data_IF_192145201373
#
_entry.id   IF_192145201373
#
_cell.length_a   1.000
_cell.length_b   1.000
_cell.length_c   1.000
_cell.angle_alpha   90.00
_cell.angle_beta   90.00
_cell.angle_gamma   90.00
#
_symmetry.space_group_name_H-M   'P 1'
#
loop_
_entity.id
_entity.type
_entity.pdbx_description
1 polymer ?
#
# COMPACT_ATOMS: atom_id res chain seq x y z
N UNK A 1 -9.38 -7.71 22.52
CA UNK A 1 -8.33 -6.68 22.37
C UNK A 1 -7.65 -6.33 21.27
N UNK A 2 -7.40 -6.13 20.36
CA UNK A 2 -6.13 -5.63 19.22
C UNK A 2 -4.99 -4.86 20.33
N UNK A 3 -3.77 -5.68 19.67
CA UNK A 3 -2.70 -4.31 20.44
C UNK A 3 -2.63 -3.29 19.40
N UNK A 4 -2.60 -2.14 19.61
CA UNK A 4 -1.80 -1.35 18.91
C UNK A 4 -0.67 -1.52 18.83
N UNK A 5 -0.07 -0.90 17.25
CA UNK A 5 1.03 -1.23 16.55
C UNK A 5 2.02 -0.02 16.76
N UNK A 6 3.02 -0.23 17.46
CA UNK A 6 3.76 0.70 17.34
C UNK A 6 4.98 1.09 16.73
N UNK A 7 5.34 1.80 15.52
CA UNK A 7 6.37 1.95 14.24
C UNK A 7 6.92 3.01 14.78
N UNK A 8 8.35 3.18 15.80
CA UNK A 8 9.02 4.51 15.92
C UNK A 8 8.39 5.20 16.76
N UNK A 9 8.18 6.54 16.66
CA UNK A 9 6.90 7.29 17.52
C UNK A 9 5.96 7.55 17.32
N UNK A 10 5.37 6.32 16.06
CA UNK A 10 3.88 6.70 15.89
C UNK A 10 3.24 4.70 16.16
N UNK A 11 1.67 5.30 16.50
CA UNK A 11 1.07 4.72 17.63
C UNK A 11 -0.41 4.54 16.12
N UNK A 12 0.02 3.22 15.83
CA UNK A 12 -1.10 2.98 15.16
C UNK A 12 -2.65 2.35 15.92
N UNK A 13 -3.74 2.84 15.88
CA UNK A 13 -4.79 2.36 16.41
C UNK A 13 -5.46 0.97 16.35
N UNK A 14 -4.66 0.38 15.29
CA UNK A 14 -4.91 -1.27 14.62
C UNK A 14 -3.68 -1.68 14.10
N UNK A 15 -3.75 -3.22 13.66
CA UNK A 15 -2.68 -3.69 12.79
C UNK A 15 -2.39 -3.77 11.06
N UNK A 16 -3.64 -2.81 10.76
CA UNK A 16 -4.63 -3.05 9.51
C UNK A 16 -4.08 -2.02 8.54
N UNK A 17 -2.90 -2.30 7.38
CA UNK A 17 -2.13 -1.01 7.04
C UNK A 17 -2.64 -1.35 5.20
N UNK A 18 -3.11 -0.47 4.42
CA UNK A 18 -2.96 -0.42 3.10
C UNK A 18 -1.82 -0.17 2.50
N UNK A 19 -1.48 -1.45 1.49
CA UNK A 19 -0.60 -1.29 1.06
C UNK A 19 -0.19 -0.16 -0.13
N UNK A 20 1.00 0.01 -0.38
CA UNK A 20 1.30 0.97 -1.35
C UNK A 20 0.81 0.34 -3.28
N UNK A 21 0.69 0.89 -3.66
CA UNK A 21 0.24 0.39 -5.17
C UNK A 21 0.17 1.34 -5.93
N UNK A 22 1.19 1.54 -6.45
CA UNK A 22 1.69 2.34 -8.30
C UNK A 22 0.27 2.36 -9.43
N UNK A 23 -0.18 3.83 -9.34
CA UNK A 23 -1.84 3.82 -9.87
C UNK A 23 -2.90 3.35 -9.45
N UNK A 24 -2.71 2.97 -7.59
CA UNK A 24 -4.00 2.78 -7.10
C UNK A 24 -3.78 3.50 -5.77
N UNK A 25 -3.33 3.36 -4.59
CA UNK A 25 -2.92 4.16 -3.89
C UNK A 25 -2.62 5.75 -3.65
N UNK A 26 -3.75 6.24 -4.52
CA UNK A 26 -3.61 7.66 -4.43
C UNK A 26 -4.41 8.31 -3.43
N UNK A 27 -4.09 10.11 -3.45
CA UNK A 27 -4.88 10.34 -2.19
C UNK A 27 -6.33 10.26 -2.13
N UNK A 28 -7.18 10.02 -3.19
CA UNK A 28 -8.65 9.75 -3.08
C UNK A 28 -8.90 8.24 -2.34
N UNK A 29 -8.10 7.11 -2.83
CA UNK A 29 -8.12 6.12 -2.36
C UNK A 29 -7.95 5.55 -1.23
N UNK A 30 -6.89 6.20 -0.85
CA UNK A 30 -5.89 6.36 0.81
C UNK A 30 -7.01 7.26 1.36
N UNK A 31 -7.34 8.44 1.48
CA UNK A 31 -8.70 8.80 2.18
C UNK A 31 -9.75 7.56 2.17
N UNK A 32 -10.41 7.31 1.27
CA UNK A 32 -11.55 5.88 1.34
C UNK A 32 -11.39 4.55 2.80
N UNK A 33 -9.75 4.60 2.42
CA UNK A 33 -9.08 3.49 2.92
C UNK A 33 -9.22 3.62 4.67
N UNK A 34 -8.85 4.87 4.76
CA UNK A 34 -8.26 5.29 6.19
C UNK A 34 -9.81 5.39 6.67
N UNK A 35 -10.73 5.76 5.97
CA UNK A 35 -12.18 5.97 6.54
C UNK A 35 -12.79 4.79 6.62
N UNK A 36 -12.76 3.83 6.33
CA UNK A 36 -13.12 2.52 6.52
C UNK A 36 -11.91 1.61 7.67
N UNK A 37 -11.38 2.46 8.39
CA UNK A 37 -10.68 1.53 9.11
C UNK A 37 -9.42 1.30 9.08
N UNK A 38 -8.39 1.81 8.24
CA UNK A 38 -6.49 1.10 7.90
C UNK A 38 -6.29 2.03 8.58
N UNK A 39 -5.50 1.56 9.46
CA UNK A 39 -4.80 2.18 10.42
C UNK A 39 -3.54 3.21 9.84
N UNK A 40 -3.21 2.80 9.02
CA UNK A 40 -2.09 3.36 8.49
C UNK A 40 -2.68 3.44 6.56
N UNK A 41 -2.04 4.17 6.09
CA UNK A 41 -2.29 4.14 4.46
C UNK A 41 -0.95 4.31 3.81
N UNK A 42 -0.60 3.71 3.02
CA UNK A 42 0.55 4.12 2.40
C UNK A 42 0.62 4.25 0.73
N UNK A 43 1.44 5.79 0.81
CA UNK A 43 1.34 6.09 -0.59
C UNK A 43 1.86 5.76 -1.84
N UNK A 44 1.84 5.97 -3.34
CA UNK A 44 2.55 5.14 -4.21
C UNK A 44 3.94 5.37 -4.16
N UNK A 45 4.71 4.76 -4.60
CA UNK A 45 6.18 4.69 -4.82
C UNK A 45 6.64 6.20 -5.33
N UNK A 46 7.78 7.00 -5.17
CA UNK A 46 8.26 8.37 -5.49
C UNK A 46 9.23 7.96 -5.71
N UNK A 47 9.62 8.04 -6.88
CA UNK A 47 11.18 7.97 -7.40
C UNK A 47 12.27 9.08 -6.87
N UNK A 48 13.53 8.91 -6.18
CA UNK A 48 13.82 10.24 -5.55
C UNK A 48 14.92 11.03 -6.72
N UNK A 49 15.20 10.38 -7.86
CA UNK A 49 15.71 10.73 -8.90
C UNK A 49 14.95 11.95 -9.32
N UNK A 50 13.64 11.62 -9.24
CA UNK A 50 12.69 11.95 -10.16
C UNK A 50 12.24 13.66 -9.07
N UNK A 51 12.52 13.40 -7.57
CA UNK A 51 12.47 14.81 -6.75
C UNK A 51 13.62 15.48 -7.21
N UNK A 52 14.79 15.10 -7.40
CA UNK A 52 16.21 15.66 -7.47
C UNK A 52 16.04 16.70 -8.54
N UNK A 53 15.36 15.59 -9.68
CA UNK A 53 15.45 16.73 -10.90
C UNK A 53 14.03 17.46 -11.41
N UNK A 54 13.53 16.79 -10.57
CA UNK A 54 12.29 18.51 -10.37
C UNK A 54 10.96 18.23 -10.71
N UNK A 55 10.77 16.94 -11.50
CA UNK A 55 10.05 16.38 -12.00
C UNK A 55 8.42 17.21 -11.65
N UNK A 56 7.46 17.19 -12.18
CA UNK A 56 6.33 18.04 -11.67
C UNK A 56 5.14 17.05 -11.55
N UNK A 57 5.94 16.13 -11.85
CA UNK A 57 4.76 15.03 -10.84
C UNK A 57 4.90 14.48 -9.43
N UNK A 58 5.94 14.77 -9.13
CA UNK A 58 6.24 14.07 -7.87
C UNK A 58 5.58 15.05 -7.02
N UNK A 59 5.28 16.00 -6.54
CA UNK A 59 4.83 17.17 -5.99
C UNK A 59 3.20 16.68 -5.79
N UNK A 60 2.65 16.19 -7.05
CA UNK A 60 1.08 15.75 -6.80
C UNK A 60 0.83 14.35 -6.18
N UNK A 61 1.87 13.44 -6.17
CA UNK A 61 2.18 12.10 -5.75
C UNK A 61 2.70 12.23 -3.88
N UNK A 62 3.11 13.45 -4.01
CA UNK A 62 3.25 13.27 -2.55
C UNK A 62 2.34 14.32 -1.75
N UNK A 63 1.34 14.90 -2.42
CA UNK A 63 0.09 15.26 -1.83
C UNK A 63 -0.82 14.33 -0.37
N UNK A 64 -0.95 15.00 0.88
CA UNK A 64 -1.30 14.26 1.95
C UNK A 64 -2.83 15.18 2.22
N UNK A 65 -4.05 14.10 2.11
CA UNK A 65 -4.89 15.05 2.84
C UNK A 65 -4.79 15.01 4.83
N UNK A 66 -5.54 15.91 5.46
CA UNK A 66 -4.58 15.55 6.74
C UNK A 66 -5.78 14.28 7.92
N UNK A 67 -7.00 14.16 6.89
CA UNK A 67 -7.76 12.83 7.27
C UNK A 67 -7.13 11.83 7.06
N UNK A 68 -5.69 11.47 6.26
CA UNK A 68 -5.56 10.36 6.01
C UNK A 68 -4.73 9.74 6.91
N UNK A 69 -3.70 10.85 7.49
CA UNK A 69 -2.53 10.65 8.87
C UNK A 69 -3.32 9.98 9.90
N UNK A 70 -1.94 8.73 10.00
CA UNK A 70 -1.24 8.63 9.59
C UNK A 70 -1.13 7.97 8.42
N UNK A 71 0.27 8.62 7.33
CA UNK A 71 0.32 7.73 5.86
C UNK A 71 1.78 7.91 5.86
N UNK A 72 2.27 6.86 5.32
CA UNK A 72 3.50 6.57 4.96
C UNK A 72 3.81 7.02 3.33
N UNK A 73 4.95 7.80 3.40
CA UNK A 73 5.70 8.33 2.17
C UNK A 73 6.62 7.18 1.50
N UNK A 74 6.47 6.71 0.60
CA UNK A 74 7.55 5.58 0.10
C UNK A 74 7.87 6.35 -0.76
N UNK A 75 9.66 6.11 -0.37
CA UNK A 75 10.51 6.73 -1.83
C UNK A 75 11.52 5.11 -2.35
N UNK A 76 11.48 5.01 -3.78
CA UNK A 76 12.41 4.26 -4.13
C UNK A 76 13.89 5.01 -4.93
N UNK A 77 14.95 4.16 -5.15
CA UNK A 77 16.58 4.87 -5.57
C UNK A 77 17.42 3.97 -5.12
N UNK A 78 18.17 3.86 -5.67
CA UNK A 78 19.67 3.13 -5.50
C UNK A 78 21.33 3.97 -4.69
N UNK A 79 21.16 5.37 -5.18
CA UNK A 79 21.81 6.21 -4.37
C UNK A 79 21.80 6.58 -3.19
N UNK A 80 22.55 5.77 -2.59
CA UNK A 80 22.53 6.22 -1.00
C UNK A 80 22.60 8.00 -0.48
N UNK A 81 22.96 8.99 -1.57
CA UNK A 81 23.35 10.30 -1.07
C UNK A 81 22.12 10.91 -1.68
N UNK A 82 21.70 10.72 -2.87
CA UNK A 82 20.54 11.10 -3.63
C UNK A 82 18.95 10.81 -2.64
N UNK A 83 18.80 9.62 -2.23
CA UNK A 83 18.07 8.91 -1.08
C UNK A 83 17.97 9.83 0.08
N UNK A 84 19.09 10.35 0.94
CA UNK A 84 19.34 10.46 2.05
C UNK A 84 19.14 12.15 1.75
N UNK A 85 19.28 12.99 0.80
CA UNK A 85 19.48 14.41 0.29
C UNK A 85 17.73 14.26 0.22
N UNK A 86 17.21 14.00 -0.75
CA UNK A 86 15.69 13.74 -1.34
C UNK A 86 14.39 13.72 0.48
N UNK A 87 15.15 12.84 1.19
CA UNK A 87 13.99 12.50 2.21
C UNK A 87 14.22 13.88 3.20
N UNK A 88 15.16 14.38 3.17
CA UNK A 88 15.64 15.52 4.20
C UNK A 88 14.27 16.98 3.36
N UNK A 89 14.76 16.96 2.13
CA UNK A 89 14.15 17.98 1.46
C UNK A 89 12.61 17.72 1.96
N UNK A 90 12.19 16.71 1.67
CA UNK A 90 10.83 16.25 2.06
C UNK A 90 10.33 16.02 3.32
N UNK A 91 10.86 16.13 4.28
CA UNK A 91 10.53 15.72 5.85
C UNK A 91 9.73 17.09 6.29
N UNK A 92 9.48 17.89 5.91
CA UNK A 92 8.55 18.96 6.04
C UNK A 92 7.36 18.38 5.56
N UNK A 93 6.75 17.90 4.88
CA UNK A 93 5.68 17.04 4.32
C UNK A 93 5.23 16.44 5.45
N UNK A 94 3.65 16.25 5.54
CA UNK A 94 3.06 15.55 6.89
C UNK A 94 2.75 14.44 6.69
N UNK A 95 3.67 13.19 5.92
CA UNK A 95 3.81 12.09 6.13
C UNK A 95 4.10 11.59 7.56
N UNK A 96 4.01 10.74 8.41
CA UNK A 96 4.44 9.87 9.51
C UNK A 96 5.59 9.12 9.79
N UNK A 97 5.56 8.26 8.48
CA UNK A 97 6.95 7.53 8.05
C UNK A 97 7.64 7.60 6.95
N UNK A 98 8.61 7.49 6.90
CA UNK A 98 9.05 6.96 5.11
C UNK A 98 9.81 5.89 5.13
N UNK A 99 9.35 5.37 3.98
CA UNK A 99 9.23 3.87 3.51
C UNK A 99 9.88 3.80 2.85
N UNK A 100 11.17 2.66 2.61
CA UNK A 100 11.81 2.70 1.16
C UNK A 100 11.51 1.90 0.66
N UNK A 101 10.81 1.40 -1.26
CA UNK A 101 10.88 0.27 -1.29
C UNK A 101 11.82 -0.58 -1.87
N UNK A 102 11.79 -1.86 -1.52
CA UNK A 102 12.70 -2.36 -1.72
C UNK A 102 12.31 -4.05 -2.59
N UNK A 103 11.07 -4.03 -3.08
CA UNK A 103 10.17 -4.92 -3.52
C UNK A 103 9.39 -4.95 -4.85
N UNK A 104 9.54 -3.51 -5.55
CA UNK A 104 8.61 -3.37 -6.62
C UNK A 104 9.30 -4.29 -7.79
N UNK A 105 8.94 -5.00 -8.84
CA UNK A 105 9.15 -5.90 -9.52
C UNK A 105 9.62 -5.72 -11.19
N UNK A 106 8.99 -4.05 -11.26
CA UNK A 106 8.68 -3.73 -12.75
C UNK A 106 10.44 -3.87 -13.03
N UNK A 107 10.40 -4.31 -14.33
CA UNK A 107 11.82 -4.04 -15.09
C UNK A 107 12.39 -2.93 -15.09
N UNK A 108 11.76 -1.53 -15.76
CA UNK A 108 11.77 -0.50 -15.62
C UNK A 108 12.73 -0.06 -14.16
N UNK A 109 12.20 -0.40 -12.81
CA UNK A 109 12.51 -0.32 -11.78
C UNK A 109 14.03 -1.14 -11.64
N UNK A 110 13.83 -2.36 -11.81
CA UNK A 110 14.65 -3.84 -11.83
C UNK A 110 16.24 -3.04 -12.47
N UNK A 111 15.62 -2.61 -13.62
CA UNK A 111 17.31 -2.35 -14.46
C UNK A 111 17.89 -1.04 -14.14
N UNK A 112 17.63 -0.12 -13.43
CA UNK A 112 18.04 0.96 -13.14
C UNK A 112 18.66 0.48 -11.49
N UNK A 113 18.40 -0.74 -11.01
CA UNK A 113 19.28 -1.43 -9.47
C UNK A 113 18.31 -1.26 -8.57
N UNK A 114 17.23 -0.69 -8.73
CA UNK A 114 16.05 -0.17 -8.18
C UNK A 114 14.75 -0.91 -7.54
N UNK A 115 13.97 -0.88 -6.14
CA UNK A 115 13.36 -1.65 -5.99
C UNK A 115 13.80 -3.09 -5.21
N UNK A 116 13.23 -4.19 -5.81
CA UNK A 116 13.40 -5.48 -5.78
C UNK A 116 15.05 -5.75 -6.17
N UNK A 117 15.45 -5.14 -7.04
CA UNK A 117 16.71 -5.66 -7.49
C UNK A 117 17.90 -5.01 -6.22
N UNK A 118 18.03 -4.37 -5.21
CA UNK A 118 18.58 -3.90 -4.23
C UNK A 118 18.69 -5.10 -3.24
N UNK A 119 17.74 -6.25 -3.21
CA UNK A 119 18.05 -7.36 -1.93
C UNK A 119 18.84 -8.28 -2.89
N UNK A 120 19.56 -8.25 -3.90
CA UNK A 120 20.71 -8.83 -4.67
C UNK A 120 22.37 -8.09 -4.27
N UNK A 121 21.78 -6.73 -3.42
CA UNK A 121 22.97 -6.38 -2.94
C UNK A 121 22.78 -5.70 -1.50
N UNK A 122 23.09 -6.53 -0.40
CA UNK A 122 23.14 -6.44 0.89
C UNK A 122 23.79 -4.90 1.33
N UNK A 123 25.09 -4.96 1.18
CA UNK A 123 26.12 -4.08 1.32
C UNK A 123 25.87 -2.48 1.10
N UNK A 124 25.05 -2.41 -0.41
CA UNK A 124 24.04 -1.37 -0.64
C UNK A 124 22.88 -1.21 -0.01
N UNK A 125 22.68 -1.75 0.71
CA UNK A 125 21.32 -1.61 1.72
C UNK A 125 21.52 -0.89 2.77
N UNK A 126 22.60 -1.49 3.42
CA UNK A 126 23.05 -1.04 4.63
C UNK A 126 23.45 0.68 4.42
N UNK A 127 24.05 0.61 3.42
CA UNK A 127 24.75 2.23 2.83
C UNK A 127 23.23 3.07 2.90
N UNK A 128 22.03 2.42 1.68
CA UNK A 128 21.28 3.57 1.89
C UNK A 128 20.88 3.86 3.48
N UNK A 129 20.31 2.27 4.34
CA UNK A 129 19.37 2.58 5.30
C UNK A 129 20.37 3.50 6.31
N UNK A 130 21.85 3.12 6.05
CA UNK A 130 22.48 3.72 7.47
C UNK A 130 21.98 5.48 7.05
N UNK A 131 22.25 5.85 6.28
CA UNK A 131 21.55 7.34 5.56
C UNK A 131 20.44 7.79 5.44
N UNK A 132 19.81 7.20 5.15
CA UNK A 132 17.81 7.27 5.48
C UNK A 132 17.92 7.81 6.55
N UNK A 133 17.94 6.93 7.56
CA UNK A 133 17.57 6.89 9.14
C UNK A 133 18.69 8.27 10.05
N UNK A 134 20.26 8.59 9.39
CA UNK A 134 20.22 9.41 10.09
C UNK A 134 20.42 10.96 9.34
N UNK A 135 19.45 11.07 8.11
CA UNK A 135 18.97 12.31 7.45
C UNK A 135 17.57 12.92 8.22
N UNK A 136 16.94 12.00 8.91
CA UNK A 136 15.71 12.52 9.20
C UNK A 136 15.06 11.99 10.28
N UNK A 137 14.44 12.78 11.27
CA UNK A 137 13.58 12.72 12.63
C UNK A 137 12.37 11.50 12.41
N UNK A 138 11.87 11.26 11.52
CA UNK A 138 10.22 10.33 11.10
C UNK A 138 11.20 9.24 11.18
N UNK A 139 10.55 8.33 11.49
CA UNK A 139 11.05 6.73 11.26
C UNK A 139 10.85 6.36 10.00
N UNK A 140 11.91 5.45 9.76
CA UNK A 140 12.46 4.97 8.42
C UNK A 140 11.86 3.58 8.62
N UNK A 141 11.40 2.68 7.56
CA UNK A 141 10.63 1.68 7.52
C UNK A 141 11.01 1.23 5.96
N UNK A 142 11.24 0.07 5.73
CA UNK A 142 11.56 -0.89 4.65
C UNK A 142 10.66 -1.95 3.68
N UNK A 143 10.28 -1.79 2.88
CA UNK A 143 8.86 -3.36 2.28
C UNK A 143 10.05 -3.81 1.19
N UNK A 144 10.21 -4.91 2.00
CA UNK A 144 10.71 -6.13 1.03
C UNK A 144 10.08 -7.23 0.55
N UNK A 145 10.62 -7.92 -0.55
CA UNK A 145 10.37 -9.41 -0.98
C UNK A 145 10.59 -10.64 -0.21
N UNK A 146 10.23 -11.48 -0.09
CA UNK A 146 11.41 -13.09 0.05
C UNK A 146 12.19 -13.11 -0.59
N UNK A 147 12.89 -13.11 -1.27
CA UNK A 147 14.36 -12.51 -2.33
C UNK A 147 14.27 -12.29 -3.68
N UNK A 148 15.14 -11.81 -4.65
CA UNK A 148 14.99 -11.77 -5.70
C UNK A 148 14.55 -13.29 -6.58
N UNK A 149 14.72 -13.95 -6.77
CA UNK A 149 14.08 -15.32 -7.23
C UNK A 149 14.34 -16.39 -5.80
N UNK A 150 14.02 -17.83 -6.57
CA UNK A 150 14.21 -19.09 -5.53
C UNK A 150 15.73 -19.83 -5.10
N UNK A 151 16.95 -19.15 -5.91
CA UNK A 151 18.08 -19.20 -5.62
C UNK A 151 18.55 -18.28 -4.31
N UNK A 152 18.32 -17.02 -4.20
CA UNK A 152 18.36 -15.75 -3.94
C UNK A 152 17.02 -15.15 -3.28
N UNK A 153 16.87 -16.04 -1.74
CA UNK A 153 16.15 -15.87 -0.70
C UNK A 153 16.90 -15.23 0.58
N UNK A 154 16.03 -14.61 0.93
CA UNK A 154 17.35 -13.31 1.98
C UNK A 154 16.83 -12.67 2.57
N UNK A 155 15.31 -12.72 2.71
CA UNK A 155 14.65 -11.62 4.10
C UNK A 155 15.22 -11.36 4.69
N UNK A 156 15.42 -12.87 5.75
CA UNK A 156 15.96 -12.80 6.67
C UNK A 156 17.40 -11.71 7.25
N UNK A 157 17.90 -11.84 5.99
CA UNK A 157 18.93 -11.38 6.14
C UNK A 157 19.19 -9.95 5.73
N UNK A 158 18.50 -9.58 5.12
CA UNK A 158 17.53 -7.57 4.39
C UNK A 158 17.09 -7.07 5.81
N UNK A 159 16.29 -7.98 6.73
CA UNK A 159 15.86 -8.13 7.95
C UNK A 159 16.73 -7.20 8.89
N UNK A 160 17.92 -8.18 9.34
CA UNK A 160 19.20 -7.90 10.26
C UNK A 160 19.68 -6.78 9.85
N UNK A 161 19.58 -6.46 8.68
CA UNK A 161 20.62 -5.53 8.41
C UNK A 161 19.88 -3.89 8.67
N UNK A 162 18.39 -4.03 8.14
CA UNK A 162 17.80 -3.14 8.29
C UNK A 162 17.57 -2.52 10.12
N UNK A 163 17.12 -3.85 10.77
CA UNK A 163 17.26 -3.50 11.67
C UNK A 163 18.71 -3.03 12.92
N UNK A 164 19.28 -3.37 12.33
CA UNK A 164 20.66 -2.89 12.60
C UNK A 164 21.42 -1.55 12.37
N UNK A 165 20.46 -0.92 11.24
CA UNK A 165 20.54 0.66 10.99
C UNK A 165 19.40 1.22 11.43
N UNK A 166 19.10 1.10 12.20
CA UNK A 166 17.48 1.93 12.95
C UNK A 166 16.77 1.85 12.33
N UNK A 167 15.93 1.17 11.41
CA UNK A 167 14.68 0.88 10.52
C UNK A 167 14.00 0.83 11.75
N UNK A 168 12.56 1.03 11.85
CA UNK A 168 11.62 0.94 12.44
C UNK A 168 10.73 -0.37 12.83
N UNK A 169 10.56 -0.48 11.38
CA UNK A 169 9.73 -1.32 11.29
C UNK A 169 10.20 -2.14 9.50
N UNK A 170 9.54 -3.48 9.22
CA UNK A 170 10.00 -4.24 7.53
C UNK A 170 8.62 -4.99 7.57
N UNK A 171 7.85 -4.74 6.09
CA UNK A 171 7.03 -4.96 5.86
C UNK A 171 7.66 -5.82 4.97
N UNK A 172 7.21 -7.32 4.92
CA UNK A 172 7.64 -8.32 4.24
C UNK A 172 6.47 -9.38 2.74
N UNK A 173 6.32 -9.36 1.88
CA UNK A 173 5.67 -9.64 0.74
C UNK A 173 6.45 -10.86 0.86
N UNK A 174 5.55 -12.26 1.08
CA UNK A 174 6.01 -13.80 0.94
C UNK A 174 6.23 -13.91 -0.13
N UNK A 175 6.67 -13.14 -1.61
CA UNK A 175 6.73 -13.97 -2.62
C UNK A 175 8.29 -13.14 -3.16
N UNK A 176 9.00 -13.90 -4.32
CA UNK A 176 10.08 -13.62 -4.48
C UNK A 176 10.00 -12.27 -5.76
N UNK A 177 11.04 -11.97 -5.83
CA UNK A 177 10.55 -10.59 -7.32
C UNK A 177 10.31 -11.74 -8.40
N UNK A 178 10.65 -12.54 -8.47
CA UNK A 178 10.39 -13.54 -10.13
C UNK A 178 8.96 -14.16 -10.03
N UNK A 179 8.63 -14.09 -8.89
CA UNK A 179 7.19 -14.98 -8.81
C UNK A 179 5.79 -13.25 -9.04
N UNK A 180 6.91 -12.32 -9.35
CA UNK A 180 5.38 -11.38 -9.29
C UNK A 180 4.48 -11.41 -8.40
N UNK A 181 3.04 -11.76 -8.71
CA UNK A 181 2.17 -12.29 -8.16
C UNK A 181 1.31 -13.72 -8.05
N UNK A 182 2.39 -14.42 -9.07
CA UNK A 182 2.46 -15.91 -9.13
C UNK A 182 2.17 -16.96 -8.10
N UNK A 183 2.10 -17.61 -8.44
CA UNK A 183 1.51 -18.48 -6.70
C UNK A 183 0.83 -18.24 -5.61
N UNK A 184 1.69 -18.54 -4.66
CA UNK A 184 0.86 -18.28 -3.25
C UNK A 184 2.20 -17.42 -2.24
N UNK A 185 1.83 -16.69 -1.97
CA UNK A 185 2.76 -16.30 -1.16
C UNK A 185 3.37 -17.13 0.22
N UNK A 186 4.43 -17.38 0.28
CA UNK A 186 5.12 -17.72 1.41
C UNK A 186 4.64 -16.90 2.93
N UNK A 187 4.25 -17.85 3.98
CA UNK A 187 4.09 -16.90 4.87
C UNK A 187 5.40 -17.56 6.05
N UNK A 188 5.36 -18.46 5.48
CA UNK A 188 6.77 -19.19 6.31
C UNK A 188 7.59 -18.30 6.37
N UNK A 189 8.03 -17.62 5.66
CA UNK A 189 9.20 -16.24 5.41
C UNK A 189 9.25 -15.20 6.27
N UNK A 190 7.45 -14.92 6.52
CA UNK A 190 7.61 -14.22 7.28
C UNK A 190 7.89 -14.49 9.01
N UNK A 191 7.19 -15.67 9.12
CA UNK A 191 7.39 -16.02 10.62
C UNK A 191 9.15 -16.43 10.86
N UNK A 192 9.66 -16.78 9.95
CA UNK A 192 11.11 -16.46 10.00
C UNK A 192 11.72 -15.05 10.22
N UNK A 193 11.23 -14.17 9.37
CA UNK A 193 11.83 -12.54 9.74
C UNK A 193 11.17 -12.49 10.73
N UNK A 194 10.00 -12.72 11.38
CA UNK A 194 9.37 -12.25 12.70
C UNK A 194 10.46 -12.98 13.84
N UNK A 195 11.08 -13.85 13.57
CA UNK A 195 11.36 -14.93 14.63
C UNK A 195 13.40 -14.09 14.93
N UNK A 196 13.67 -13.25 13.81
CA UNK A 196 15.15 -13.12 13.60
C UNK A 196 15.30 -11.34 14.49
N UNK A 197 13.99 -11.09 14.04
CA UNK A 197 14.00 -9.58 14.62
C UNK A 197 13.56 -8.50 15.37
N UNK A 198 13.64 -7.92 16.34
CA UNK A 198 12.53 -6.95 18.00
C UNK A 198 11.81 -6.19 17.26
N UNK A 199 12.27 -5.36 15.61
CA UNK A 199 11.31 -3.95 15.27
C UNK A 199 9.91 -5.12 14.84
N UNK A 200 8.78 -4.23 14.83
CA UNK A 200 7.30 -4.87 13.91
C UNK A 200 7.74 -5.17 12.94
N UNK A 201 7.10 -6.39 12.38
CA UNK A 201 7.19 -7.13 11.54
C UNK A 201 5.74 -7.00 10.88
N UNK A 202 5.56 -6.53 9.15
CA UNK A 202 4.22 -6.12 8.55
C UNK A 202 3.90 -7.35 7.87
N UNK A 203 3.29 -8.15 7.62
CA UNK A 203 2.88 -9.29 6.66
C UNK A 203 2.31 -9.22 5.72
N UNK A 204 2.81 -9.42 4.36
CA UNK A 204 2.04 -9.25 3.53
C UNK A 204 1.74 -10.39 2.13
N UNK A 205 0.83 -10.12 1.36
CA UNK A 205 0.58 -11.24 0.64
C UNK A 205 -0.57 -12.41 0.64
N UNK A 206 -1.18 -11.84 0.17
CA UNK A 206 -2.63 -13.24 -0.20
C UNK A 206 -3.75 -12.88 0.85
N UNK A 207 -3.84 -11.78 1.67
CA UNK A 207 -4.68 -11.49 2.45
C UNK A 207 -5.91 -10.70 1.85
N UNK A 208 -6.66 -11.56 1.83
CA UNK A 208 -8.11 -11.15 1.09
C UNK A 208 -9.49 -11.44 1.58
N UNK A 209 -9.37 -11.88 2.76
CA UNK A 209 -10.55 -11.63 4.16
C UNK A 209 -10.02 -11.45 5.11
N UNK A 210 -11.06 -11.18 6.13
CA UNK A 210 -10.74 -11.06 7.20
C UNK A 210 -10.31 -11.93 8.14
N UNK A 211 -10.78 -13.60 7.90
CA UNK A 211 -9.73 -14.59 7.96
C UNK A 211 -8.35 -14.72 7.90
N UNK A 212 -8.52 -14.44 6.56
CA UNK A 212 -6.71 -14.51 6.31
C UNK A 212 -6.04 -13.70 6.91
N UNK A 213 -6.19 -12.67 7.31
CA UNK A 213 -5.87 -11.58 7.91
C UNK A 213 -5.53 -12.01 9.26
N UNK A 214 -6.49 -12.84 10.28
CA UNK A 214 -6.17 -13.32 11.17
C UNK A 214 -5.54 -14.11 11.38
N UNK A 215 -5.37 -15.52 10.21
CA UNK A 215 -4.04 -16.65 9.65
C UNK A 215 -2.80 -16.21 9.86
N UNK A 216 -2.90 -15.00 9.34
CA UNK A 216 -1.14 -14.62 8.83
C UNK A 216 -0.60 -13.87 9.86
N UNK A 217 -1.94 -13.36 11.11
CA UNK A 217 -1.12 -12.84 12.02
C UNK A 217 -0.84 -14.17 13.36
N UNK A 218 -1.12 -15.06 13.38
CA UNK A 218 -1.47 -15.97 14.15
C UNK A 218 -0.05 -16.87 13.55
N UNK A 219 -0.21 -17.45 12.06
CA UNK A 219 0.75 -18.59 11.80
C UNK A 219 1.85 -18.06 11.37
N UNK A 220 2.35 -16.58 11.53
CA UNK A 220 3.47 -16.02 11.26
C UNK A 220 3.95 -14.79 12.85
N UNK A 221 3.01 -14.72 13.69
CA UNK A 221 3.62 -13.92 14.66
C UNK A 221 3.96 -12.28 14.01
N UNK A 222 3.70 -11.93 13.43
CA UNK A 222 3.79 -10.59 12.38
C UNK A 222 3.06 -9.80 13.47
N UNK A 223 3.18 -8.63 13.29
CA UNK A 223 2.73 -7.35 14.30
C UNK A 223 1.58 -7.01 13.05
N UNK A 224 1.24 -6.86 12.14
CA UNK A 224 0.70 -6.36 11.37
C UNK A 224 -0.07 -6.54 10.07
N UNK A 225 -0.94 -6.49 9.45
CA UNK A 225 -1.38 -7.25 8.10
C UNK A 225 -1.12 -6.07 7.43
N UNK A 226 -0.91 -5.71 6.07
CA UNK A 226 -0.59 -4.88 4.78
C UNK A 226 -2.10 -5.66 3.70
N UNK A 227 -2.77 -5.32 3.35
CA UNK A 227 -3.59 -5.67 2.13
C UNK A 227 -3.29 -4.33 1.71
N UNK A 228 -3.10 -5.29 -0.04
CA UNK A 228 -2.65 -4.53 -0.93
C UNK A 228 -4.49 -4.68 -2.13
N UNK A 229 -4.11 -5.84 -3.34
CA UNK A 229 -5.09 -6.16 -4.12
C UNK A 229 -6.71 -6.04 -3.64
N UNK A 230 -6.73 -6.34 -2.27
CA UNK A 230 -8.04 -7.30 -2.01
C UNK A 230 -8.70 -5.25 -1.83
N UNK A 231 -8.15 -4.65 -1.78
CA UNK A 231 -9.04 -3.44 -1.08
C UNK A 231 -9.15 -2.64 -2.30
N UNK A 232 -8.84 -3.37 -3.69
CA UNK A 232 -9.17 -2.48 -4.98
C UNK A 232 -10.40 -2.67 -5.28
N UNK A 233 -11.77 -1.50 -5.33
CA UNK A 233 -12.45 -1.88 -5.57
C UNK A 233 -13.65 -2.51 -4.24
N UNK A 234 -12.94 -2.35 -3.20
CA UNK A 234 -13.45 -2.74 -1.75
C UNK A 234 -12.71 -2.19 -0.70
N UNK A 235 -12.94 -0.93 -0.61
CA UNK A 235 -12.55 -0.53 0.92
C UNK A 235 -12.76 -0.79 2.33
N UNK A 236 -14.26 -1.27 2.17
CA UNK A 236 -14.88 -2.10 3.09
C UNK A 236 -14.12 -3.57 4.03
N UNK A 237 -12.58 -3.71 2.85
CA UNK A 237 -12.08 -4.67 3.49
C UNK A 237 -11.13 -4.48 5.16
N UNK A 238 -11.14 -2.98 5.14
CA UNK A 238 -10.39 -2.70 6.21
C UNK A 238 -11.37 -2.65 7.44
N UNK A 239 -12.87 -2.17 7.52
CA UNK A 239 -14.09 -2.07 8.39
C UNK A 239 -13.92 -3.74 8.75
N UNK A 240 -14.05 -4.53 8.05
CA UNK A 240 -14.17 -5.90 7.87
C UNK A 240 -13.21 -6.66 8.82
N UNK A 241 -11.92 -6.44 8.32
CA UNK A 241 -10.91 -7.43 9.03
C UNK A 241 -10.86 -6.21 10.51
N UNK A 242 -10.90 -5.08 10.52
CA UNK A 242 -10.48 -4.70 12.21
C UNK A 242 -11.89 -5.44 13.10
N UNK A 243 -13.15 -4.97 12.41
CA UNK A 243 -14.33 -5.40 13.13
C UNK A 243 -13.43 -7.44 13.78
N UNK A 244 -13.69 -7.93 12.83
CA UNK A 244 -13.54 -9.77 12.85
C UNK A 244 -11.77 -9.62 14.06
N UNK A 245 -10.96 -8.72 13.90
CA UNK A 245 -9.61 -9.16 14.72
C UNK A 245 -10.12 -8.36 15.94
N UNK A 246 -10.88 -7.58 16.09
CA UNK A 246 -11.31 -6.45 17.23
C UNK A 246 -12.36 -7.67 18.13
N UNK A 247 -13.54 -8.28 17.82
CA UNK A 247 -14.38 -8.94 18.42
C UNK A 247 -14.79 -10.37 17.59
N UNK A 248 -14.63 -10.54 16.81
CA UNK A 248 -14.34 -11.69 15.98
C UNK A 248 -15.95 -11.23 15.15
N UNK A 249 -16.51 -10.54 14.55
CA UNK A 249 -17.63 -10.64 13.93
C UNK A 249 -16.95 -9.85 12.65
N UNK A 250 -17.71 -10.18 11.77
CA UNK A 250 -17.95 -9.50 10.03
C UNK A 250 -19.07 -8.44 9.78
N UNK A 251 -19.39 -7.49 9.76
CA UNK A 251 -19.45 -6.75 9.71
C UNK A 251 -20.67 -7.30 8.12
N UNK A 252 -22.12 -6.72 7.91
CA UNK A 252 -22.79 -7.47 6.29
C UNK A 252 -22.07 -6.42 5.65
N UNK A 253 -22.20 -7.14 4.13
CA UNK A 253 -21.37 -6.67 3.17
C UNK A 253 -22.04 -5.44 2.78
N UNK A 254 -21.40 -4.26 1.83
CA UNK A 254 -22.23 -3.18 1.91
C UNK A 254 -23.53 -3.73 0.88
N UNK A 255 -24.97 -2.93 0.82
CA UNK A 255 -25.45 -2.94 0.35
C UNK A 255 -25.55 -1.86 -0.84
N UNK A 256 -26.27 -2.19 -1.97
CA UNK A 256 -25.76 -1.18 -3.43
C UNK A 256 -25.95 0.56 -3.27
N UNK A 257 -26.93 0.34 -2.25
CA UNK A 257 -26.70 2.13 -1.54
C UNK A 257 -25.78 2.42 -1.26
N UNK A 258 -25.00 1.91 -0.34
CA UNK A 258 -23.66 1.92 0.61
C UNK A 258 -22.62 1.87 -1.03
N UNK A 259 -22.39 0.87 -1.73
CA UNK A 259 -21.47 0.97 -2.53
C UNK A 259 -21.67 2.40 -3.49
N UNK A 260 -22.63 2.43 -4.22
CA UNK A 260 -23.15 3.98 -4.63
C UNK A 260 -22.51 5.14 -4.04
N UNK A 261 -23.24 5.31 -3.28
CA UNK A 261 -22.36 5.95 -1.91
C UNK A 261 -20.76 6.62 -1.66
N UNK A 262 -20.05 5.53 -1.78
CA UNK A 262 -18.74 5.36 -1.89
C UNK A 262 -18.17 5.59 -2.84
N UNK A 263 -18.68 5.09 -4.66
CA UNK A 263 -18.41 5.04 -5.85
C UNK A 263 -18.25 7.06 -5.96
N UNK A 264 -19.44 7.02 -5.82
CA UNK A 264 -19.82 8.71 -6.40
C UNK A 264 -18.95 9.39 -5.42
N UNK A 265 -18.55 9.16 -3.85
CA UNK A 265 -17.61 10.22 -3.23
C UNK A 265 -16.41 9.69 -3.92
N UNK A 266 -15.59 8.33 -3.93
CA UNK A 266 -14.27 8.46 -4.62
C UNK A 266 -14.74 9.17 -6.59
N UNK A 267 -15.33 8.94 -6.94
CA UNK A 267 -15.49 9.99 -8.03
C UNK A 267 -15.69 11.79 -7.88
N UNK A 268 -16.08 12.21 -6.54
CA UNK A 268 -16.18 12.98 -6.47
C UNK A 268 -14.34 13.91 -5.77
N UNK A 269 -14.27 12.86 -5.29
CA UNK A 269 -12.45 13.04 -5.10
C UNK A 269 -11.40 13.08 -5.76
N UNK A 270 -11.60 12.08 -6.89
CA UNK A 270 -10.62 12.19 -8.11
C UNK A 270 -10.72 13.32 -9.06
N UNK A 271 -12.44 14.16 -9.20
CA UNK A 271 -12.53 15.25 -9.84
C UNK A 271 -11.94 16.51 -9.19
N UNK A 272 -12.03 16.49 -7.84
CA UNK A 272 -11.25 17.48 -7.00
C UNK A 272 -9.91 17.86 -7.12
N UNK A 273 -9.49 16.40 -7.17
CA UNK A 273 -7.61 16.06 -6.99
C UNK A 273 -6.72 16.12 -8.37
N UNK A 274 -7.90 16.06 -9.58
CA UNK A 274 -7.38 15.38 -10.69
C UNK A 274 -7.67 16.11 -11.84
N UNK A 275 -8.97 16.54 -11.57
CA UNK A 275 -10.14 17.18 -12.79
C UNK A 275 -10.86 15.93 -12.97
N UNK A 276 -11.57 16.83 -14.45
CA UNK A 276 -12.59 15.95 -14.95
C UNK A 276 -12.10 14.84 -15.81
N UNK A 277 -11.00 15.14 -16.85
CA UNK A 277 -10.34 14.91 -17.65
C UNK A 277 -9.79 13.22 -16.95
N UNK A 278 -8.31 13.70 -16.13
CA UNK A 278 -7.86 12.41 -16.09
C UNK A 278 -8.70 11.25 -14.97
N UNK A 279 -9.53 12.54 -13.83
CA UNK A 279 -10.35 11.86 -12.78
C UNK A 279 -11.42 10.73 -13.08
N UNK A 280 -12.05 11.06 -14.22
CA UNK A 280 -13.09 9.69 -14.81
C UNK A 280 -12.40 9.13 -15.63
N UNK A 281 -11.44 9.48 -16.30
CA UNK A 281 -10.42 8.30 -16.94
C UNK A 281 -9.95 7.10 -16.14
N UNK A 282 -9.01 7.66 -14.70
CA UNK A 282 -8.63 6.71 -13.61
C UNK A 282 -10.18 6.22 -13.37
N UNK A 283 -10.52 6.62 -12.92
CA UNK A 283 -11.80 5.97 -12.40
C UNK A 283 -12.79 5.06 -12.93
N UNK A 284 -12.52 4.60 -14.29
CA UNK A 284 -12.64 3.38 -15.06
C UNK A 284 -12.26 2.25 -14.19
N UNK A 285 -11.21 2.03 -14.20
CA UNK A 285 -10.52 0.97 -13.36
C UNK A 285 -11.10 0.83 -12.28
N UNK A 286 -11.30 1.79 -11.08
CA UNK A 286 -12.10 1.11 -9.91
C UNK A 286 -13.30 1.19 -9.95
N UNK A 287 -14.35 1.51 -11.22
CA UNK A 287 -15.42 1.27 -11.24
C UNK A 287 -15.81 -0.14 -11.85
N UNK A 288 -14.39 -0.84 -13.04
CA UNK A 288 -14.24 -2.37 -13.05
C UNK A 288 -14.47 -2.89 -11.51
N UNK A 289 -13.11 -2.61 -10.80
CA UNK A 289 -13.05 -3.10 -9.65
C UNK A 289 -14.37 -3.70 -8.85
N UNK A 290 -15.03 -2.31 -8.56
CA UNK A 290 -16.40 -2.33 -7.57
C UNK A 290 -17.40 -3.42 -8.22
N UNK A 291 -17.11 -3.35 -9.56
CA UNK A 291 -18.14 -4.21 -10.32
C UNK A 291 -18.46 -5.94 -10.05
N UNK A 292 -16.95 -6.45 -9.58
CA UNK A 292 -16.33 -7.63 -10.03
C UNK A 292 -17.21 -8.91 -8.65
N UNK A 293 -18.16 -9.69 -9.59
CA UNK A 293 -18.91 -10.56 -9.18
C UNK A 293 -20.33 -10.29 -9.17
N UNK A 294 -20.69 -8.83 -9.66
CA UNK A 294 -21.52 -8.74 -9.84
C UNK A 294 -22.49 -9.09 -11.42
N UNK A 295 -23.75 -9.50 -11.23
CA UNK A 295 -24.41 -10.02 -12.84
C UNK A 295 -24.34 -9.20 -13.60
N UNK A 296 -23.74 -9.60 -14.83
CA UNK A 296 -23.50 -8.75 -15.94
C UNK A 296 -22.47 -7.87 -16.08
N UNK A 297 -21.55 -8.05 -15.29
CA UNK A 297 -20.54 -7.19 -15.08
C UNK A 297 -18.98 -7.37 -16.42
N UNK A 298 -19.42 -7.59 -17.58
CA UNK A 298 -18.92 -7.58 -18.68
C UNK A 298 -19.42 -6.55 -19.51
N UNK A 299 -21.08 -6.81 -19.20
CA UNK A 299 -21.81 -5.38 -19.63
C UNK A 299 -20.84 -4.22 -19.32
N UNK A 300 -21.19 -4.49 -17.95
CA UNK A 300 -21.01 -2.57 -17.42
C UNK A 300 -19.83 -2.26 -17.83
N UNK A 301 -18.62 -3.39 -17.91
CA UNK A 301 -17.40 -3.12 -17.99
C UNK A 301 -16.93 -2.21 -19.57
N UNK A 302 -18.34 -2.45 -20.75
CA UNK A 302 -18.07 -2.21 -21.86
C UNK A 302 -18.42 -0.31 -21.77
N UNK A 303 -19.60 -0.60 -20.90
CA UNK A 303 -20.04 1.09 -20.31
C UNK A 303 -19.44 1.85 -19.70
N UNK A 304 -18.50 1.31 -18.88
CA UNK A 304 -17.42 2.34 -18.18
C UNK A 304 -16.34 2.62 -18.71
N UNK A 305 -15.90 1.50 -20.00
CA UNK A 305 -14.86 2.22 -20.27
C UNK A 305 -14.84 3.17 -21.84
N UNK A 306 -16.21 3.38 -21.91
CA UNK A 306 -16.55 4.62 -22.47
C UNK A 306 -16.97 5.75 -21.82
N UNK A 307 -16.83 5.70 -20.67
CA UNK A 307 -17.00 6.71 -20.09
C UNK A 307 -15.87 8.32 -20.07
N UNK A 308 -16.29 9.23 -20.16
CA UNK A 308 -15.30 10.49 -20.74
C UNK A 308 -15.88 11.98 -19.60
N UNK A 309 -16.88 12.32 -19.58
CA UNK A 309 -17.56 13.36 -18.29
C UNK A 309 -17.94 12.22 -17.55
N UNK A 310 -18.05 13.57 -16.07
CA UNK A 310 -18.37 12.89 -14.82
C UNK A 310 -19.75 12.97 -14.94
N UNK A 311 -20.70 13.69 -15.72
CA UNK A 311 -22.30 13.18 -15.36
C UNK A 311 -22.47 11.62 -15.69
N UNK A 312 -21.86 11.47 -16.98
CA UNK A 312 -22.01 10.13 -17.81
C UNK A 312 -21.74 9.07 -16.63
N UNK A 313 -20.70 9.11 -16.26
CA UNK A 313 -20.21 8.52 -15.03
C UNK A 313 -20.88 8.18 -13.69
N UNK A 314 -21.63 9.57 -12.97
CA UNK A 314 -22.64 9.49 -12.17
C UNK A 314 -24.01 8.74 -12.80
N UNK A 315 -24.56 8.88 -13.82
CA UNK A 315 -25.74 7.93 -14.61
C UNK A 315 -25.14 7.00 -14.62
N UNK A 316 -24.11 6.06 -14.83
CA UNK A 316 -23.97 4.67 -15.18
C UNK A 316 -24.11 4.39 -13.63
N UNK A 317 -23.36 4.84 -12.44
CA UNK A 317 -23.27 4.26 -11.40
C UNK A 317 -24.53 4.22 -10.78
N UNK A 318 -25.56 4.91 -11.07
CA UNK A 318 -26.79 5.07 -10.36
C UNK A 318 -27.63 3.73 -11.60
N UNK A 319 -27.38 3.37 -12.41
CA UNK A 319 -27.69 2.56 -13.45
C UNK A 319 -27.26 0.99 -12.96
N UNK A 320 -25.94 0.87 -12.56
CA UNK A 320 -25.23 0.30 -12.23
C UNK A 320 -25.62 -0.87 -10.74
N UNK A 321 -25.58 0.59 -9.93
CA UNK A 321 -26.50 0.25 -8.50
C UNK A 321 -27.79 0.70 -8.13
N UNK A 322 -28.88 0.49 -8.90
CA UNK A 322 -29.98 1.34 -8.18
C UNK A 322 -30.44 1.01 -6.97
N UNK A 323 -31.13 1.30 -6.62
CA UNK A 323 -31.74 1.69 -5.15
C UNK A 323 -32.45 -0.21 -5.08
N UNK A 324 -31.84 -0.36 -3.68
CA UNK A 324 -33.05 -2.19 -3.43
C UNK A 324 -34.31 -1.58 -3.42
N UNK A 325 -35.71 -2.89 -4.00
CA UNK A 325 -36.70 -2.69 -3.59
C UNK A 325 -36.87 -3.45 -1.99
#
# INVERSE_FOLDING_TARGET
SMKKLQIGNVTLDNPVILAPMAGVSDLPFRLLCREMGAALVCMEMVSAKAIYYNNKNTDSLMEIHPEEVPASLQLFGSDPQILAEMAKRIEERPFSILDLNMGCPVPKVVNNGEGSALMKDPKLVEQILTALVRAIDKPVTVKIRKGFDDDHVNAVEIAKIAEACGVAAVAVHGRTRAQYYSGQADWDIIAQVKDAVKIPVIGNGDVDSPEKAKAILEQTGCDGVMIGRAAEGNPWIFREVVSYLENGTIPARPTNREKREMILRHAALQLEYKGEYTGVREMRKHLSWYTVGMPHSAHFRQTINTMEKMDELIRGVHEIFPDEV
#
